data_IF_170209110057
#
_entry.id   IF_170209110057
#
_cell.length_a   1.000
_cell.length_b   1.000
_cell.length_c   1.000
_cell.angle_alpha   90.00
_cell.angle_beta   90.00
_cell.angle_gamma   90.00
#
_symmetry.space_group_name_H-M   'P 1'
#
loop_
_entity.id
_entity.type
_entity.pdbx_description
1 polymer ?
#
# COMPACT_ATOMS: atom_id res chain seq x y z
N UNK A 1 5.45 -24.32 -20.60
CA UNK A 1 4.31 -23.55 -18.99
C UNK A 1 4.03 -22.46 -18.87
N UNK A 2 3.03 -21.63 -18.91
CA UNK A 2 3.39 -20.12 -18.54
C UNK A 2 3.03 -19.99 -17.07
N UNK A 3 4.65 -19.72 -16.50
CA UNK A 3 4.84 -19.96 -14.97
C UNK A 3 3.61 -18.88 -14.25
N UNK A 4 3.52 -18.02 -14.95
CA UNK A 4 2.83 -16.25 -14.57
C UNK A 4 1.66 -16.57 -14.14
N UNK A 5 1.27 -17.99 -14.24
CA UNK A 5 -0.33 -18.29 -13.85
C UNK A 5 -0.25 -18.93 -12.61
N UNK A 6 0.75 -19.22 -11.78
CA UNK A 6 1.32 -20.90 -10.65
C UNK A 6 0.73 -19.98 -9.85
N UNK A 7 0.55 -18.97 -9.21
CA UNK A 7 0.21 -18.26 -8.59
C UNK A 7 -0.88 -16.56 -8.47
N UNK A 8 -1.38 -16.59 -7.70
CA UNK A 8 -2.41 -15.49 -7.73
C UNK A 8 -1.91 -14.49 -7.87
N UNK A 9 -0.59 -14.14 -6.73
CA UNK A 9 -0.20 -12.77 -6.05
C UNK A 9 0.54 -12.23 -7.81
N UNK A 10 0.96 -12.61 -8.50
CA UNK A 10 1.49 -12.20 -10.01
C UNK A 10 0.26 -11.62 -10.89
N UNK A 11 -0.63 -12.28 -11.21
CA UNK A 11 -1.76 -11.29 -11.83
C UNK A 11 -2.05 -10.25 -10.81
N UNK A 12 -2.51 -10.52 -9.95
CA UNK A 12 -2.97 -9.31 -8.77
C UNK A 12 -2.01 -8.14 -8.80
N UNK A 13 -1.00 -8.39 -8.95
CA UNK A 13 0.15 -7.47 -8.63
C UNK A 13 -0.11 -6.39 -10.03
N UNK A 14 0.34 -7.68 -11.16
CA UNK A 14 0.20 -7.01 -12.60
C UNK A 14 -1.13 -5.96 -13.22
N UNK A 15 -2.15 -6.35 -12.52
CA UNK A 15 -3.18 -5.78 -12.55
C UNK A 15 -3.72 -4.54 -11.63
N UNK A 16 -2.93 -4.36 -10.34
CA UNK A 16 -2.54 -3.67 -9.58
C UNK A 16 -2.07 -2.39 -10.24
N UNK A 17 -1.13 -2.98 -10.93
CA UNK A 17 0.11 -1.49 -11.52
C UNK A 17 -0.84 -1.71 -12.83
N UNK A 18 -1.43 -1.67 -13.54
CA UNK A 18 -2.41 -1.52 -14.89
C UNK A 18 -3.62 -0.59 -14.27
N UNK A 19 -4.01 -0.82 -12.91
CA UNK A 19 -5.03 -0.06 -12.33
C UNK A 19 -4.36 1.24 -11.90
N UNK A 20 -3.35 1.50 -11.39
CA UNK A 20 -2.48 2.39 -11.34
C UNK A 20 -2.25 3.59 -12.23
N UNK A 21 -1.69 2.79 -13.71
CA UNK A 21 -1.40 3.62 -14.23
C UNK A 21 -2.65 4.52 -15.16
N UNK A 22 -3.93 3.33 -15.03
CA UNK A 22 -4.83 4.25 -15.32
C UNK A 22 -5.46 5.02 -14.43
N UNK A 23 -5.69 5.14 -13.26
CA UNK A 23 -5.67 5.91 -12.27
C UNK A 23 -4.68 7.23 -12.01
N UNK A 24 -3.48 7.41 -12.44
CA UNK A 24 -2.89 8.51 -12.90
C UNK A 24 -3.13 9.10 -13.67
N UNK A 25 -3.42 8.45 -14.89
CA UNK A 25 -3.62 8.83 -16.34
C UNK A 25 -5.50 9.89 -16.24
N UNK A 26 -5.85 9.33 -15.85
CA UNK A 26 -7.37 9.38 -15.52
C UNK A 26 -7.80 11.43 -15.81
N UNK A 27 -7.27 11.64 -15.17
CA UNK A 27 -7.35 12.90 -15.72
C UNK A 27 -7.18 13.71 -17.23
N UNK A 28 -5.96 12.94 -17.73
CA UNK A 28 -6.09 13.73 -19.45
C UNK A 28 -6.99 13.01 -20.11
N UNK A 29 -8.35 12.03 -20.37
CA UNK A 29 -9.09 11.20 -20.23
C UNK A 29 -10.37 12.01 -19.77
N UNK A 30 -10.48 12.64 -18.87
CA UNK A 30 -11.83 13.50 -17.98
C UNK A 30 -11.17 14.06 -17.17
N UNK A 31 -10.84 16.00 -17.69
CA UNK A 31 -10.15 16.82 -16.07
C UNK A 31 -11.11 16.89 -14.90
N UNK A 32 -11.90 16.55 -14.78
CA UNK A 32 -13.30 16.33 -13.61
C UNK A 32 -12.86 15.30 -13.06
N UNK A 33 -12.11 14.06 -13.06
CA UNK A 33 -12.10 13.18 -12.92
C UNK A 33 -11.87 12.68 -11.49
N UNK A 34 -12.25 13.38 -10.48
CA UNK A 34 -11.09 13.31 -9.08
C UNK A 34 -11.78 11.97 -8.40
N UNK A 35 -13.19 11.94 -8.51
CA UNK A 35 -13.89 10.68 -7.57
C UNK A 35 -13.33 9.43 -8.59
N UNK A 36 -13.45 9.48 -10.16
CA UNK A 36 -12.70 8.47 -10.19
C UNK A 36 -11.40 7.82 -10.12
N UNK A 37 -10.52 8.78 -10.44
CA UNK A 37 -9.22 9.01 -9.91
C UNK A 37 -8.88 7.83 -8.30
N UNK A 38 -10.32 8.48 -7.55
CA UNK A 38 -10.08 8.01 -5.63
C UNK A 38 -10.79 6.86 -5.96
N UNK A 39 -11.54 6.16 -6.64
CA UNK A 39 -12.25 5.05 -7.05
C UNK A 39 -11.01 4.14 -8.01
N UNK A 40 -10.30 4.28 -8.55
CA UNK A 40 -9.65 3.58 -9.25
C UNK A 40 -8.36 2.70 -8.08
N UNK A 41 -7.98 4.09 -7.56
CA UNK A 41 -6.76 3.95 -6.70
C UNK A 41 -7.59 2.56 -5.01
N UNK A 42 -8.30 3.32 -4.96
CA UNK A 42 -8.73 3.36 -3.45
C UNK A 42 -9.30 1.97 -3.42
N UNK A 43 -10.47 1.60 -4.70
CA UNK A 43 -11.34 0.63 -4.77
C UNK A 43 -11.20 -0.50 -5.70
N UNK A 44 -10.09 -0.41 -6.55
CA UNK A 44 -9.89 -1.04 -7.46
C UNK A 44 -8.23 -1.89 -7.23
N UNK A 45 -7.09 -0.46 -7.67
CA UNK A 45 -5.57 -1.14 -7.12
C UNK A 45 -5.41 -1.49 -5.97
N UNK A 46 -5.79 -0.82 -4.76
CA UNK A 46 -5.24 -1.17 -4.18
C UNK A 46 -6.07 -2.35 -2.92
N UNK A 47 -7.13 -2.91 -3.68
CA UNK A 47 -7.67 -4.20 -3.20
C UNK A 47 -7.17 -5.45 -4.00
N UNK A 48 -6.71 -5.40 -5.46
CA UNK A 48 -5.82 -5.95 -6.03
C UNK A 48 -4.37 -6.28 -5.64
N UNK A 49 -4.03 -4.75 -5.08
CA UNK A 49 -2.62 -5.65 -4.13
C UNK A 49 -2.78 -6.14 -3.06
N UNK A 50 -3.87 -5.71 -2.49
CA UNK A 50 -3.43 -6.93 -0.86
C UNK A 50 -4.14 -8.14 -1.14
N UNK A 51 -5.40 -8.62 -2.65
CA UNK A 51 -5.46 -9.84 -2.56
C UNK A 51 -4.24 -10.59 -3.19
N UNK A 52 -3.23 -10.30 -4.19
CA UNK A 52 -2.03 -10.62 -4.59
C UNK A 52 -0.89 -11.10 -3.26
N UNK A 53 -0.56 -9.85 -2.49
CA UNK A 53 -0.42 -9.99 -1.25
C UNK A 53 -0.68 -10.80 -0.32
N UNK A 54 -2.30 -10.86 0.14
CA UNK A 54 -2.34 -12.06 1.45
C UNK A 54 -2.81 -13.00 0.62
N UNK A 55 -3.09 -13.50 -0.59
CA UNK A 55 -2.93 -14.80 -1.00
C UNK A 55 -1.24 -15.46 -1.08
N UNK A 56 -0.05 -14.57 -1.21
CA UNK A 56 0.80 -15.14 -0.90
C UNK A 56 1.84 -15.20 0.58
N UNK A 57 1.31 -14.11 1.41
CA UNK A 57 1.58 -14.23 3.01
C UNK A 57 1.09 -14.78 3.67
N UNK A 58 -0.36 -15.29 3.47
CA UNK A 58 -0.84 -16.14 4.20
C UNK A 58 -0.73 -17.67 4.10
N UNK A 59 -0.16 -17.76 3.53
CA UNK A 59 0.25 -19.30 3.21
C UNK A 59 1.35 -19.36 3.89
N UNK A 60 2.27 -18.78 3.86
CA UNK A 60 3.56 -18.84 4.56
C UNK A 60 3.23 -18.47 6.21
N UNK A 61 2.01 -17.60 6.41
CA UNK A 61 1.77 -17.43 8.12
C UNK A 61 1.39 -18.48 8.99
N UNK A 62 0.43 -18.98 8.53
CA UNK A 62 -0.35 -20.29 8.02
C UNK A 62 0.10 -21.60 8.21
N UNK A 63 0.72 -21.83 7.02
CA UNK A 63 1.79 -22.93 6.57
C UNK A 63 -0.01 -23.71 6.01
N UNK A 64 -0.75 -23.16 5.31
CA UNK A 64 -1.45 -23.71 4.41
C UNK A 64 -1.17 -23.99 2.84
N UNK A 65 -1.76 -25.36 2.86
CA UNK A 65 -0.87 -26.01 1.70
C UNK A 65 -2.25 -26.42 0.53
N UNK A 66 -3.65 -25.78 1.19
CA UNK A 66 -4.34 -26.03 0.05
C UNK A 66 -4.74 -25.43 -1.66
N UNK A 67 -5.90 -25.65 -2.02
CA UNK A 67 -6.30 -24.92 -2.99
C UNK A 67 -6.25 -23.47 -3.22
N UNK A 68 -5.65 -22.57 -3.91
CA UNK A 68 -5.97 -20.55 -3.76
C UNK A 68 -7.10 -20.58 -4.86
N UNK A 69 -7.20 -21.26 -6.00
CA UNK A 69 -7.29 -21.31 -7.30
C UNK A 69 -9.23 -20.96 -6.91
N UNK A 70 -10.29 -21.39 -6.70
CA UNK A 70 -11.43 -20.82 -5.90
C UNK A 70 -11.90 -19.12 -5.75
N UNK A 71 -10.98 -19.13 -4.49
CA UNK A 71 -10.84 -17.59 -3.98
C UNK A 71 -10.19 -16.90 -4.45
N UNK A 72 -9.10 -16.89 -5.57
CA UNK A 72 -8.51 -16.04 -6.30
C UNK A 72 -9.56 -15.63 -7.55
N UNK A 73 -10.30 -16.68 -8.21
CA UNK A 73 -11.26 -16.72 -9.42
C UNK A 73 -12.56 -15.86 -8.27
N UNK A 74 -13.22 -15.95 -7.73
CA UNK A 74 -13.93 -15.04 -7.00
C UNK A 74 -13.35 -13.90 -6.73
N UNK A 75 -12.50 -13.62 -6.31
CA UNK A 75 -11.97 -12.29 -5.95
C UNK A 75 -11.80 -11.68 -7.41
N UNK A 76 -11.13 -12.15 -8.33
CA UNK A 76 -10.61 -11.49 -9.74
C UNK A 76 -11.83 -11.42 -10.87
N UNK A 77 -12.94 -12.32 -10.64
CA UNK A 77 -14.45 -11.77 -11.05
C UNK A 77 -14.79 -10.69 -10.28
N UNK A 78 -15.02 -10.60 -8.75
CA UNK A 78 -15.43 -9.46 -8.47
C UNK A 78 -15.17 -8.05 -8.83
N UNK A 79 -13.26 -8.04 -9.03
CA UNK A 79 -12.86 -6.80 -9.04
C UNK A 79 -12.89 -6.40 -10.80
N UNK A 80 -13.02 -7.23 -11.48
CA UNK A 80 -13.61 -7.17 -13.21
C UNK A 80 -14.77 -6.74 -13.25
N UNK A 81 -15.72 -7.48 -12.19
CA UNK A 81 -17.33 -7.01 -12.17
C UNK A 81 -17.18 -5.15 -11.71
N UNK A 82 -16.56 -4.94 -10.84
CA UNK A 82 -16.32 -3.32 -10.39
C UNK A 82 -15.83 -2.76 -11.08
N UNK A 83 -14.86 -3.32 -12.05
CA UNK A 83 -14.31 -2.63 -12.96
C UNK A 83 -15.02 -1.93 -13.99
N UNK A 84 -15.48 -2.82 -14.93
CA UNK A 84 -16.64 -3.10 -15.66
C UNK A 84 -17.70 -2.00 -15.26
N UNK A 85 -18.14 -2.00 -13.91
CA UNK A 85 -19.14 -1.11 -13.85
C UNK A 85 -19.15 0.51 -13.61
N UNK A 86 -17.35 0.04 -13.36
CA UNK A 86 -17.43 2.01 -12.26
C UNK A 86 -18.20 2.89 -13.23
N UNK A 87 -17.69 3.19 -14.56
CA UNK A 87 -18.07 3.95 -15.69
C UNK A 87 -19.54 4.38 -15.49
N UNK A 88 -20.42 2.83 -15.19
CA UNK A 88 -21.62 3.60 -15.53
C UNK A 88 -22.44 3.65 -13.73
N UNK A 89 -22.03 3.06 -12.95
CA UNK A 89 -22.48 2.93 -11.86
C UNK A 89 -21.58 2.81 -10.61
N UNK A 90 -21.08 3.58 -10.15
CA UNK A 90 -19.98 3.70 -9.18
C UNK A 90 -20.32 3.41 -7.67
N UNK A 91 -21.60 3.37 -7.31
CA UNK A 91 -21.62 3.05 -6.03
C UNK A 91 -22.21 1.22 -6.18
N UNK A 92 -22.83 0.68 -7.81
CA UNK A 92 -22.92 -0.24 -7.87
C UNK A 92 -21.31 -0.94 -7.72
N UNK A 93 -20.63 -0.75 -8.20
CA UNK A 93 -19.08 -1.01 -8.44
C UNK A 93 -18.79 -1.10 -6.94
N UNK A 94 -18.97 -0.12 -6.26
CA UNK A 94 -18.28 -0.19 -4.72
C UNK A 94 -19.11 -1.45 -4.16
N UNK A 95 -20.30 -1.91 -4.07
CA UNK A 95 -20.79 -2.98 -3.51
C UNK A 95 -19.73 -4.12 -4.02
N UNK A 96 -19.30 -4.02 -5.13
CA UNK A 96 -18.47 -5.33 -5.79
C UNK A 96 -17.01 -5.65 -4.99
N UNK A 97 -16.84 -3.88 -4.68
CA UNK A 97 -15.60 -4.19 -3.72
C UNK A 97 -15.89 -4.40 -2.43
N UNK A 98 -17.04 -4.09 -1.53
CA UNK A 98 -16.93 -4.30 -0.18
C UNK A 98 -17.19 -6.20 -0.55
N UNK A 99 -18.16 -6.68 -1.62
CA UNK A 99 -17.97 -8.22 -1.69
C UNK A 99 -16.74 -8.82 -1.26
N UNK A 100 -15.91 -7.73 -2.30
CA UNK A 100 -13.98 -8.14 -2.75
C UNK A 100 -13.56 -8.24 -1.01
N UNK A 101 -13.72 -7.42 -0.52
CA UNK A 101 -12.86 -7.13 1.16
C UNK A 101 -13.90 -8.62 1.90
N UNK A 102 -15.02 -8.75 2.09
CA UNK A 102 -15.85 -10.08 2.71
C UNK A 102 -14.71 -10.79 2.31
N UNK A 103 -14.87 -11.35 0.84
CA UNK A 103 -14.16 -12.40 0.50
C UNK A 103 -12.70 -12.51 1.08
N UNK A 104 -11.96 -11.69 0.96
CA UNK A 104 -10.40 -11.47 1.93
C UNK A 104 -10.62 -11.56 3.01
N UNK A 105 -11.11 -11.32 3.71
CA UNK A 105 -11.48 -11.13 5.29
C UNK A 105 -12.05 -12.70 6.20
N UNK A 106 -13.21 -13.25 4.98
CA UNK A 106 -13.40 -14.53 5.11
C UNK A 106 -12.67 -15.77 4.72
N UNK A 107 -11.48 -15.39 3.84
CA UNK A 107 -10.48 -16.49 3.69
C UNK A 107 -8.99 -16.41 4.59
N UNK A 108 -9.06 -14.63 5.41
CA UNK A 108 -7.73 -14.59 5.97
C UNK A 108 -8.44 -15.69 7.42
N UNK A 109 -9.95 -15.01 7.85
CA UNK A 109 -10.34 -15.44 9.15
C UNK A 109 -10.22 -17.33 8.88
N UNK A 110 -10.27 -17.76 8.40
CA UNK A 110 -10.69 -19.31 8.04
C UNK A 110 -9.26 -19.95 8.43
N UNK A 111 -8.48 -19.27 7.50
CA UNK A 111 -6.77 -19.54 7.43
C UNK A 111 -6.25 -19.37 8.88
N UNK A 112 -6.75 -18.34 9.54
CA UNK A 112 -6.33 -17.89 10.99
C UNK A 112 -6.80 -19.32 12.24
N UNK A 113 -8.23 -19.11 11.89
CA UNK A 113 -9.17 -20.39 12.44
C UNK A 113 -8.44 -21.76 12.51
N UNK A 114 -7.87 -22.45 11.23
CA UNK A 114 -7.02 -23.40 11.33
C UNK A 114 -5.95 -23.79 11.34
N UNK A 115 -5.20 -22.72 11.65
CA UNK A 115 -3.99 -22.54 12.10
C UNK A 115 -3.47 -22.42 13.80
N UNK A 116 -5.02 -21.93 14.51
CA UNK A 116 -4.93 -21.74 15.93
C UNK A 116 -4.12 -20.69 16.32
N UNK A 117 -3.82 -19.66 15.83
CA UNK A 117 -2.41 -18.59 15.76
C UNK A 117 -2.87 -17.52 15.69
N UNK A 118 -3.07 -16.49 16.87
CA UNK A 118 -3.35 -15.57 17.42
C UNK A 118 -2.27 -14.10 16.73
N UNK A 119 -1.68 -14.43 16.23
CA UNK A 119 -0.52 -13.21 16.23
C UNK A 119 -0.71 -12.41 14.68
N UNK A 120 -2.17 -13.30 13.99
CA UNK A 120 -2.56 -12.24 12.98
C UNK A 120 -4.00 -11.79 13.08
N UNK A 121 -4.65 -11.74 14.70
CA UNK A 121 -6.12 -11.43 14.68
C UNK A 121 -5.78 -9.46 14.58
N UNK A 122 -4.67 -8.75 14.30
CA UNK A 122 -4.63 -7.20 14.00
C UNK A 122 -4.77 -7.19 12.34
N UNK A 123 -4.59 -8.13 11.88
CA UNK A 123 -4.99 -8.62 10.44
C UNK A 123 -6.58 -8.26 10.30
N UNK A 124 -7.11 -9.39 10.49
CA UNK A 124 -8.54 -9.47 10.59
C UNK A 124 -9.62 -8.23 11.18
N UNK A 125 -8.80 -7.47 11.94
CA UNK A 125 -9.39 -6.09 12.95
C UNK A 125 -9.48 -4.95 11.49
N UNK A 126 -8.17 -4.99 10.36
CA UNK A 126 -8.35 -3.79 9.44
C UNK A 126 -8.70 -4.41 8.42
N UNK A 127 -8.81 -5.93 7.90
CA UNK A 127 -9.88 -6.45 6.59
C UNK A 127 -11.33 -6.23 7.30
N UNK A 128 -11.92 -6.08 8.55
CA UNK A 128 -13.22 -6.06 8.86
C UNK A 128 -13.24 -4.32 8.67
N UNK A 129 -12.81 -3.39 9.18
CA UNK A 129 -12.61 -2.09 9.16
C UNK A 129 -12.87 -1.69 7.35
N UNK A 130 -12.02 -2.51 6.93
CA UNK A 130 -11.61 -2.51 5.46
C UNK A 130 -13.25 -2.73 4.71
N UNK A 131 -14.22 -3.81 4.97
CA UNK A 131 -15.57 -4.22 4.72
C UNK A 131 -16.59 -3.18 5.21
N UNK A 132 -16.31 -2.94 6.24
CA UNK A 132 -17.58 -2.00 7.29
C UNK A 132 -17.60 -0.94 6.26
N UNK A 133 -15.78 0.09 5.93
CA UNK A 133 -16.19 1.07 5.16
C UNK A 133 -16.46 1.22 4.04
N UNK A 134 -15.72 0.29 3.24
CA UNK A 134 -16.38 0.35 2.22
C UNK A 134 -18.09 -0.32 1.99
N UNK A 135 -18.94 -0.98 2.81
CA UNK A 135 -20.05 -1.16 3.02
C UNK A 135 -20.75 0.03 2.58
N UNK A 136 -19.94 0.80 4.00
CA UNK A 136 -20.56 2.15 4.35
C UNK A 136 -20.65 3.08 2.58
N UNK A 137 -19.84 3.18 2.57
CA UNK A 137 -19.50 3.91 1.12
C UNK A 137 -20.52 3.78 -0.02
N UNK A 138 -20.39 2.23 -0.22
CA UNK A 138 -20.93 1.73 -1.21
C UNK A 138 -23.46 2.29 -0.92
N UNK A 139 -23.36 1.81 0.48
CA UNK A 139 -24.51 2.08 0.62
C UNK A 139 -24.87 3.85 0.71
N UNK A 140 -23.72 4.84 0.93
CA UNK A 140 -24.12 6.23 1.42
C UNK A 140 -23.95 6.97 0.17
N UNK A 141 -22.59 6.71 -0.69
CA UNK A 141 -21.81 7.96 -1.49
C UNK A 141 -21.21 8.65 -0.88
N UNK A 142 -20.89 8.48 0.32
CA UNK A 142 -19.83 9.51 1.80
C UNK A 142 -18.58 9.52 1.52
N UNK A 143 -17.87 11.05 0.20
CA UNK A 143 -17.22 10.87 -0.12
C UNK A 143 -15.77 10.74 1.55
N UNK A 144 -16.17 11.03 2.62
CA UNK A 144 -15.38 10.88 3.83
C UNK A 144 -14.86 9.68 4.00
N UNK A 145 -15.79 8.74 4.02
CA UNK A 145 -15.54 6.99 4.21
C UNK A 145 -14.26 6.86 3.32
N UNK A 146 -14.37 7.24 2.14
CA UNK A 146 -13.26 6.79 0.90
C UNK A 146 -11.67 8.15 1.58
N UNK A 147 -11.78 8.81 2.24
CA UNK A 147 -10.74 9.68 2.80
C UNK A 147 -10.39 8.90 3.77
N UNK A 148 -11.22 8.81 4.82
CA UNK A 148 -10.86 7.98 5.51
C UNK A 148 -10.03 6.26 5.38
N UNK A 149 -10.36 5.77 4.63
CA UNK A 149 -9.86 4.49 3.95
C UNK A 149 -8.46 4.75 3.86
N UNK A 150 -8.13 5.43 3.07
CA UNK A 150 -6.49 5.99 3.38
C UNK A 150 -5.44 6.02 4.50
N UNK A 151 -6.31 6.26 5.43
CA UNK A 151 -5.44 6.32 6.89
C UNK A 151 -5.32 4.69 7.32
N UNK A 152 -6.97 3.61 6.44
CA UNK A 152 -6.57 2.34 7.19
C UNK A 152 -5.63 1.66 6.56
N UNK A 153 -5.53 2.59 5.12
CA UNK A 153 -4.53 1.70 4.28
C UNK A 153 -3.18 1.70 4.66
N UNK A 154 -3.00 3.48 5.00
CA UNK A 154 -1.64 3.52 5.98
C UNK A 154 -1.32 2.62 7.19
N UNK A 155 -2.53 1.89 8.17
CA UNK A 155 -2.17 1.19 9.00
C UNK A 155 -2.05 -0.06 8.57
N UNK A 156 -2.44 -0.50 7.47
CA UNK A 156 -2.09 -2.09 6.63
C UNK A 156 -0.47 -1.95 6.07
N UNK A 157 -0.04 -0.62 5.76
CA UNK A 157 0.91 -0.66 5.08
C UNK A 157 1.96 -0.83 6.78
N UNK A 158 1.55 -0.33 7.51
CA UNK A 158 2.21 -0.69 8.80
C UNK A 158 2.15 -1.39 9.44
N UNK A 159 1.14 -2.51 9.16
CA UNK A 159 1.26 -3.90 9.71
C UNK A 159 2.03 -4.62 8.67
N UNK A 160 1.75 -4.67 7.85
CA UNK A 160 3.24 -5.22 6.86
C UNK A 160 4.48 -4.96 6.80
N UNK A 161 4.39 -3.76 6.93
CA UNK A 161 6.14 -2.82 6.86
C UNK A 161 6.95 -3.14 7.92
N UNK A 162 6.31 -4.02 9.27
CA UNK A 162 6.84 -4.13 10.23
C UNK A 162 7.40 -5.78 10.10
N UNK A 163 7.01 -6.80 9.14
CA UNK A 163 7.50 -7.82 8.71
C UNK A 163 8.26 -8.09 7.83
N UNK A 164 8.26 -6.78 6.63
CA UNK A 164 8.79 -6.44 5.66
C UNK A 164 10.06 -6.23 6.11
N UNK A 165 10.20 -4.85 7.08
CA UNK A 165 11.38 -4.49 7.82
C UNK A 165 12.72 -5.28 8.61
N UNK A 166 11.73 -6.37 9.05
CA UNK A 166 12.63 -7.66 9.12
C UNK A 166 13.42 -8.22 8.05
N UNK A 167 12.52 -8.55 7.33
CA UNK A 167 13.88 -8.79 6.25
C UNK A 167 14.80 -7.98 5.61
N UNK A 168 14.37 -7.03 5.57
CA UNK A 168 15.40 -5.75 5.06
C UNK A 168 16.33 -5.57 5.73
N UNK A 169 15.67 -5.36 6.93
CA UNK A 169 17.48 -5.06 8.02
C UNK A 169 17.72 -6.35 8.60
N UNK A 170 17.51 -7.65 8.54
CA UNK A 170 18.29 -8.61 8.55
C UNK A 170 19.73 -8.77 7.27
N UNK A 171 19.27 -8.53 6.35
CA UNK A 171 19.53 -8.80 4.84
C UNK A 171 20.58 -7.41 4.49
N UNK A 172 20.46 -6.35 5.33
CA UNK A 172 21.09 -5.33 5.55
C UNK A 172 22.46 -5.49 6.23
N UNK A 173 22.00 -5.70 7.35
CA UNK A 173 22.60 -6.70 8.49
C UNK A 173 24.21 -7.65 7.67
N UNK A 174 23.65 -8.38 7.68
CA UNK A 174 24.18 -9.36 6.45
C UNK A 174 25.30 -9.10 5.86
N UNK A 175 25.09 -7.92 5.16
CA UNK A 175 25.76 -7.87 3.32
C UNK A 175 26.92 -6.78 4.29
N UNK A 176 26.52 -5.91 5.10
CA UNK A 176 27.38 -4.68 5.62
C UNK A 176 28.36 -5.56 6.51
N UNK A 177 27.82 -6.59 6.96
CA UNK A 177 29.23 -7.60 7.58
C UNK A 177 28.72 -6.59 9.31
N UNK A 178 27.64 -5.95 9.76
CA UNK A 178 27.31 -5.47 11.06
C UNK A 178 27.51 -6.59 11.89
N UNK A 179 28.21 -6.41 13.05
CA UNK A 179 28.06 -7.62 14.26
C UNK A 179 26.60 -7.34 15.82
N UNK A 180 26.84 -5.59 15.74
CA UNK A 180 26.05 -5.60 16.85
C UNK A 180 24.19 -5.04 15.86
N UNK A 181 23.45 -5.21 16.76
CA UNK A 181 22.18 -4.94 16.06
C UNK A 181 22.07 -3.15 16.20
N UNK A 182 22.16 -3.33 14.67
CA UNK A 182 21.71 -1.80 14.24
C UNK A 182 20.45 -1.67 14.28
N UNK A 183 19.98 -2.41 13.85
CA UNK A 183 18.51 -2.86 13.57
C UNK A 183 17.54 -3.39 14.32
N UNK A 184 16.51 -3.01 15.32
CA UNK A 184 16.22 -3.47 16.32
C UNK A 184 14.56 -3.42 15.74
N UNK A 185 13.92 -4.22 15.35
CA UNK A 185 12.57 -3.49 15.04
C UNK A 185 11.32 -3.43 16.31
N UNK A 186 10.59 -2.68 15.93
CA UNK A 186 9.88 -2.03 17.40
C UNK A 186 8.47 -2.16 16.99
N UNK A 187 8.26 -3.74 17.72
CA UNK A 187 6.74 -3.74 17.89
C UNK A 187 6.17 -3.06 18.90
N UNK A 188 6.44 -2.26 19.83
CA UNK A 188 5.70 -0.90 20.33
C UNK A 188 5.06 0.06 19.45
N UNK A 189 6.41 0.22 18.76
CA UNK A 189 5.71 1.37 17.54
C UNK A 189 5.33 1.18 16.71
N UNK A 190 4.96 0.27 16.29
CA UNK A 190 4.34 -0.42 15.22
C UNK A 190 2.63 -0.63 15.98
N UNK A 191 2.81 -1.21 16.56
CA UNK A 191 1.28 -1.18 17.45
C UNK A 191 0.70 0.36 17.39
N UNK A 192 1.66 1.10 18.67
CA UNK A 192 1.07 2.40 18.36
C UNK A 192 0.81 3.10 16.94
N UNK A 193 1.06 3.21 15.83
CA UNK A 193 1.31 3.82 14.85
C UNK A 193 -0.33 2.86 14.37
N UNK A 194 0.19 2.08 14.56
CA UNK A 194 -1.65 1.02 13.74
C UNK A 194 -3.05 2.15 14.34
N UNK A 195 -2.69 1.72 15.97
CA UNK A 195 -3.41 2.29 16.94
C UNK A 195 -3.98 3.59 16.37
N UNK A 196 -3.16 4.73 16.19
CA UNK A 196 -2.98 5.94 16.04
C UNK A 196 -3.82 6.31 14.85
N UNK A 197 -3.49 5.25 13.58
CA UNK A 197 -3.86 5.95 12.18
C UNK A 197 -5.22 5.52 12.21
N UNK A 198 -6.01 4.27 12.87
CA UNK A 198 -7.29 3.69 13.13
C UNK A 198 -8.14 5.23 14.13
N UNK A 199 -7.50 5.43 15.19
CA UNK A 199 -7.97 6.52 15.45
C UNK A 199 -8.13 7.59 14.71
N UNK A 200 -7.47 8.30 14.16
CA UNK A 200 -6.86 9.39 13.37
C UNK A 200 -8.02 9.00 11.83
N UNK A 201 -8.35 7.56 11.36
CA UNK A 201 -9.38 7.50 10.31
C UNK A 201 -10.97 7.70 11.04
N UNK A 202 -11.00 7.21 12.26
CA UNK A 202 -12.48 7.67 12.97
C UNK A 202 -12.36 9.10 13.51
N UNK A 203 -11.43 9.79 13.63
CA UNK A 203 -11.77 11.56 13.78
C UNK A 203 -11.58 11.86 12.59
N UNK A 204 -11.23 11.80 11.44
CA UNK A 204 -11.41 12.32 10.29
C UNK A 204 -13.22 12.19 9.61
N UNK A 205 -13.79 10.89 10.82
CA UNK A 205 -15.32 10.85 10.11
C UNK A 205 -16.09 11.88 11.20
N UNK A 206 -15.60 11.68 12.54
CA UNK A 206 -16.72 11.71 13.30
C UNK A 206 -16.49 12.54 14.44
N UNK A 207 -15.06 13.20 14.35
CA UNK A 207 -14.68 14.60 15.15
C UNK A 207 -14.37 15.84 14.95
N UNK A 208 -14.77 16.98 15.29
CA UNK A 208 -13.72 18.35 14.72
C UNK A 208 -12.91 18.05 14.06
N UNK A 209 -12.58 19.11 12.88
CA UNK A 209 -11.31 19.20 12.29
C UNK A 209 -9.84 19.28 13.54
N UNK A 210 -10.45 20.32 14.62
CA UNK A 210 -9.22 20.36 15.58
C UNK A 210 -8.82 18.80 15.85
N UNK A 211 -9.60 18.09 16.39
CA UNK A 211 -9.19 16.49 17.13
C UNK A 211 -8.57 15.77 16.09
N UNK A 212 -8.94 15.95 14.62
CA UNK A 212 -8.56 15.22 13.38
C UNK A 212 -7.08 15.86 13.53
N UNK A 213 -6.69 17.21 13.39
CA UNK A 213 -5.79 17.44 13.75
C UNK A 213 -4.73 17.35 14.77
N UNK A 214 -4.84 17.41 15.72
CA UNK A 214 -4.01 16.42 16.96
C UNK A 214 -3.66 15.22 17.09
N UNK A 215 -4.54 14.19 16.15
CA UNK A 215 -4.23 12.64 16.09
C UNK A 215 -3.47 12.81 14.65
N UNK A 216 -3.64 13.61 13.57
CA UNK A 216 -2.71 13.24 12.27
C UNK A 216 -1.59 13.99 12.75
N UNK A 217 -0.92 14.50 14.00
CA UNK A 217 0.14 15.03 14.70
C UNK A 217 0.93 14.30 15.40
N UNK A 218 0.13 13.41 15.67
CA UNK A 218 0.20 12.15 17.09
C UNK A 218 0.83 10.83 16.21
N UNK A 219 0.40 10.81 14.84
CA UNK A 219 0.47 9.85 13.82
C UNK A 219 1.95 10.07 13.28
N UNK A 220 2.25 11.57 12.81
CA UNK A 220 3.51 12.12 12.10
C UNK A 220 4.52 12.03 13.12
N UNK A 221 4.41 11.93 14.78
CA UNK A 221 5.85 12.28 15.64
C UNK A 221 5.37 10.69 15.76
N UNK A 222 4.96 9.26 15.61
CA UNK A 222 4.91 8.26 15.84
C UNK A 222 5.62 7.54 14.24
N UNK A 223 5.39 8.34 13.27
CA UNK A 223 6.14 7.68 11.91
C UNK A 223 7.34 8.17 12.08
N UNK A 224 7.92 9.18 12.83
CA UNK A 224 9.39 9.71 12.93
C UNK A 224 9.82 8.94 13.84
N UNK A 225 9.43 8.67 15.41
CA UNK A 225 10.18 7.76 15.99
C UNK A 225 10.70 6.74 15.40
N UNK A 226 9.39 5.96 14.63
CA UNK A 226 9.61 5.05 13.69
C UNK A 226 10.89 4.45 13.01
N UNK A 227 11.78 6.03 12.48
CA UNK A 227 13.04 5.74 11.42
C UNK A 227 13.86 5.13 12.32
N UNK A 228 14.36 5.61 13.68
CA UNK A 228 15.21 5.31 14.65
C UNK A 228 15.15 3.63 14.01
N UNK A 229 14.33 2.45 14.04
CA UNK A 229 14.63 1.29 14.06
C UNK A 229 15.48 1.09 12.65
N UNK A 230 16.05 2.07 11.69
CA UNK A 230 16.51 1.79 10.43
C UNK A 230 17.82 3.52 10.02
N UNK A 231 17.95 4.04 11.32
CA UNK A 231 18.90 5.22 11.03
C UNK A 231 19.94 4.67 11.49
N UNK A 232 21.09 4.19 10.51
CA UNK A 232 22.08 3.26 10.83
C UNK A 232 22.46 4.17 9.05
N UNK A 233 23.64 4.89 9.28
CA UNK A 233 24.32 5.37 7.67
C UNK A 233 24.56 4.09 6.88
N UNK A 234 25.62 2.92 7.01
CA UNK A 234 25.70 1.75 6.66
C UNK A 234 24.28 0.89 6.15
N UNK A 235 23.04 1.11 6.56
CA UNK A 235 21.98 0.54 6.19
C UNK A 235 21.45 1.24 5.21
N UNK A 236 21.63 2.70 5.17
CA UNK A 236 20.85 3.70 4.62
C UNK A 236 21.50 3.75 2.77
N UNK A 237 22.47 2.70 2.69
CA UNK A 237 23.70 2.49 1.89
C UNK A 237 22.50 2.00 0.43
N UNK A 238 21.44 0.67 1.33
CA UNK A 238 21.34 0.11 0.86
C UNK A 238 20.09 0.46 0.21
N UNK A 239 19.51 0.39 -1.15
CA UNK A 239 18.38 0.71 -1.80
C UNK A 239 17.09 0.34 -1.50
N UNK A 240 16.79 -1.18 -0.90
CA UNK A 240 15.77 -1.05 -0.27
C UNK A 240 15.58 -0.64 0.95
N UNK A 241 16.50 -0.35 1.98
CA UNK A 241 16.55 0.14 3.21
C UNK A 241 16.20 1.42 3.16
N UNK A 242 16.74 2.14 2.38
CA UNK A 242 16.75 3.74 1.42
C UNK A 242 15.19 3.87 1.29
N UNK A 243 14.33 2.90 0.30
CA UNK A 243 12.94 2.79 0.30
C UNK A 243 11.88 3.06 1.29
N UNK A 244 12.42 1.45 2.21
CA UNK A 244 11.63 1.63 3.26
C UNK A 244 11.88 2.54 4.65
N UNK A 245 12.85 3.81 4.74
CA UNK A 245 13.02 4.90 5.48
C UNK A 245 12.15 6.05 4.60
N UNK A 246 12.59 5.94 3.22
CA UNK A 246 11.88 7.52 2.44
C UNK A 246 10.38 7.29 2.55
N UNK A 247 9.60 6.08 2.45
CA UNK A 247 8.24 6.04 2.93
C UNK A 247 7.50 6.30 3.94
N UNK A 248 8.52 6.06 5.01
CA UNK A 248 8.11 6.49 6.48
C UNK A 248 8.03 8.09 7.02
N UNK A 249 9.22 8.63 5.80
CA UNK A 249 9.72 10.05 6.07
C UNK A 249 8.52 10.65 5.59
N UNK A 250 8.13 10.47 4.38
CA UNK A 250 6.98 10.94 3.59
C UNK A 250 5.70 10.92 4.11
N UNK A 251 5.32 9.67 4.53
CA UNK A 251 4.23 9.63 5.87
C UNK A 251 4.02 10.43 6.92
N UNK A 252 5.33 10.17 7.43
CA UNK A 252 5.73 11.34 8.97
C UNK A 252 5.12 12.66 8.42
N UNK A 253 6.21 13.28 7.28
CA UNK A 253 5.65 14.76 6.88
C UNK A 253 4.11 14.90 6.29
N UNK A 254 3.64 13.75 5.60
CA UNK A 254 2.50 14.43 5.44
C UNK A 254 1.18 14.51 6.60
N UNK A 255 1.71 13.61 7.05
CA UNK A 255 0.62 13.97 8.60
C UNK A 255 0.64 14.84 9.94
N UNK A 256 1.96 15.58 9.79
CA UNK A 256 2.57 16.17 10.53
C UNK A 256 1.98 17.88 9.89
N UNK A 257 2.24 17.58 8.31
CA UNK A 257 1.29 18.91 7.66
C UNK A 257 0.23 18.96 7.56
N UNK A 258 -0.87 17.77 7.13
CA UNK A 258 -2.17 17.26 7.77
C UNK A 258 -2.22 18.27 8.87
N UNK A 259 -1.74 17.70 9.99
CA UNK A 259 -2.23 18.03 11.39
C UNK A 259 -1.77 19.45 11.52
N UNK A 260 -1.17 20.03 11.14
CA UNK A 260 -0.97 21.48 10.93
C UNK A 260 -1.99 22.33 9.92
N UNK A 261 -2.19 21.73 9.15
CA UNK A 261 -3.60 22.12 8.02
C UNK A 261 -4.38 22.26 8.96
N UNK A 262 -5.20 21.06 9.51
CA UNK A 262 -6.07 20.87 10.39
C UNK A 262 -6.38 22.15 11.18
N UNK A 263 -5.21 22.47 11.70
CA UNK A 263 -5.06 23.38 12.92
C UNK A 263 -6.00 24.68 13.20
N UNK A 264 -5.21 25.12 11.76
CA UNK A 264 -5.01 26.04 10.63
C UNK A 264 -6.14 26.62 9.89
N UNK A 265 -6.94 25.47 9.47
CA UNK A 265 -8.35 25.50 8.89
C UNK A 265 -8.04 26.00 6.97
N UNK A 266 -6.72 25.11 6.76
CA UNK A 266 -5.95 25.02 5.90
C UNK A 266 -6.54 23.85 4.75
N UNK A 267 -6.66 23.95 3.94
CA UNK A 267 -6.72 22.54 2.88
C UNK A 267 -5.73 21.65 2.79
N UNK A 268 -5.67 20.64 3.45
CA UNK A 268 -5.05 19.57 3.14
C UNK A 268 -4.75 18.84 2.38
N UNK A 269 -5.27 18.97 1.25
CA UNK A 269 -4.92 17.90 -0.19
C UNK A 269 -3.45 17.87 -0.55
N UNK A 270 -2.58 19.02 -0.27
CA UNK A 270 -1.04 18.46 -0.72
C UNK A 270 -0.64 18.04 0.02
N UNK A 271 -0.66 18.13 1.14
CA UNK A 271 -0.53 16.75 2.52
C UNK A 271 -0.48 15.54 2.14
N UNK A 272 -1.81 15.40 1.90
CA UNK A 272 -2.39 14.03 1.69
C UNK A 272 -1.95 13.44 0.90
N UNK A 273 -0.94 14.16 -0.40
CA UNK A 273 -0.50 13.17 -1.57
C UNK A 273 0.86 12.71 -1.11
N UNK A 274 1.51 13.31 -0.36
CA UNK A 274 2.77 12.69 0.76
C UNK A 274 2.24 11.64 1.22
N UNK A 275 1.01 11.29 1.81
CA UNK A 275 1.03 10.22 2.49
C UNK A 275 0.57 8.97 1.67
N UNK A 276 -0.24 9.59 0.42
CA UNK A 276 -0.72 8.73 -0.56
C UNK A 276 0.18 8.25 -1.54
N UNK A 277 1.12 9.03 -1.90
CA UNK A 277 2.37 8.58 -3.15
C UNK A 277 3.45 8.47 -2.50
N UNK A 278 3.54 9.29 -1.51
CA UNK A 278 5.14 8.98 -0.40
C UNK A 278 4.96 7.73 0.67
N UNK A 279 4.15 7.61 0.95
CA UNK A 279 4.30 6.65 1.78
C UNK A 279 3.64 5.42 1.89
N UNK A 280 1.85 5.67 1.37
CA UNK A 280 0.59 4.30 0.85
C UNK A 280 1.34 3.84 -0.68
N UNK A 281 1.92 4.15 -1.51
CA UNK A 281 2.37 3.52 -3.13
C UNK A 281 3.74 3.28 -2.47
N UNK A 282 4.52 4.14 -1.89
CA UNK A 282 6.11 3.57 -1.45
C UNK A 282 5.76 2.45 -0.84
N UNK A 283 4.97 2.16 -0.01
CA UNK A 283 4.97 0.92 0.94
C UNK A 283 4.46 -0.19 0.16
N UNK A 284 3.69 0.11 -0.78
CA UNK A 284 2.90 -0.70 -1.65
C UNK A 284 4.01 -1.14 -3.21
N UNK A 285 4.67 -0.42 -3.76
CA UNK A 285 6.12 -0.48 -4.42
C UNK A 285 7.16 -1.53 -3.65
N UNK A 286 7.69 -1.20 -2.39
CA UNK A 286 8.22 -2.40 -1.57
C UNK A 286 7.97 -3.54 -1.43
N UNK A 287 6.46 -3.46 -0.95
CA UNK A 287 6.04 -5.20 -0.76
C UNK A 287 6.33 -6.02 -2.20
N UNK A 288 5.39 -4.91 -3.17
CA UNK A 288 5.65 -5.98 -4.30
C UNK A 288 7.15 -5.94 -5.03
N UNK A 289 7.85 -5.40 -5.03
CA UNK A 289 9.57 -5.49 -5.08
C UNK A 289 9.76 -6.67 -4.81
N UNK A 290 9.80 -6.66 -3.08
CA UNK A 290 10.52 -7.54 -1.94
C UNK A 290 9.86 -9.11 -2.14
N UNK A 291 8.60 -8.98 -2.67
CA UNK A 291 7.55 -10.47 -2.57
C UNK A 291 7.59 -10.86 -3.74
N UNK A 292 7.41 -10.23 -4.88
CA UNK A 292 7.93 -10.30 -6.32
C UNK A 292 9.11 -10.88 -6.46
N UNK A 293 10.18 -10.44 -5.77
CA UNK A 293 11.45 -10.88 -6.04
C UNK A 293 11.83 -12.46 -5.07
N UNK A 294 11.36 -11.92 -3.74
CA UNK A 294 11.13 -13.69 -3.07
C UNK A 294 10.58 -14.40 -3.46
N UNK A 295 9.60 -14.52 -4.03
CA UNK A 295 8.27 -15.17 -4.49
C UNK A 295 9.03 -16.01 -5.94
N UNK A 296 10.13 -15.22 -6.59
CA UNK A 296 10.19 -15.43 -8.02
C UNK A 296 11.99 -16.17 -7.56
N UNK A 297 12.28 -16.70 -6.21
CA UNK A 297 13.33 -17.88 -6.02
C UNK A 297 15.07 -16.87 -6.01
N UNK A 298 14.65 -15.35 -6.05
CA UNK A 298 16.17 -14.78 -5.59
C UNK A 298 16.40 -14.16 -4.52
N UNK A 299 17.51 -15.42 -3.83
CA UNK A 299 18.02 -15.08 -2.81
C UNK A 299 18.53 -13.78 -2.11
N UNK A 300 18.85 -12.53 -2.62
CA UNK A 300 19.13 -11.01 -2.73
C UNK A 300 17.93 -10.44 -3.12
N UNK A 301 17.71 -9.43 -1.60
CA UNK A 301 16.61 -8.49 -1.97
C UNK A 301 17.49 -6.99 -3.21
N UNK A 302 18.07 -7.96 -4.09
CA UNK A 302 19.21 -6.29 -5.22
C UNK A 302 17.97 -6.03 -5.96
N UNK A 303 17.47 -4.80 -6.16
CA UNK A 303 16.20 -4.55 -6.89
C UNK A 303 16.88 -3.99 -8.60
N UNK A 304 16.34 -4.54 -9.33
CA UNK A 304 16.29 -4.62 -10.82
C UNK A 304 16.29 -2.83 -11.10
N UNK A 305 17.73 -3.03 -11.61
CA UNK A 305 17.96 -1.41 -12.78
C UNK A 305 16.69 -0.46 -12.84
N UNK A 306 15.97 -1.07 -13.38
CA UNK A 306 14.40 -0.10 -13.83
C UNK A 306 13.78 0.22 -12.69
N UNK A 307 13.96 -0.40 -11.27
CA UNK A 307 12.77 -0.62 -9.98
C UNK A 307 13.86 0.35 -9.12
N UNK A 308 15.23 0.42 -9.30
CA UNK A 308 16.22 1.50 -8.49
C UNK A 308 15.70 2.67 -9.05
N UNK A 309 15.40 2.66 -10.18
CA UNK A 309 14.83 4.34 -10.83
C UNK A 309 13.58 4.90 -10.62
N UNK A 310 12.87 3.23 -10.78
CA UNK A 310 11.01 4.02 -10.47
C UNK A 310 11.05 4.83 -9.05
N UNK A 311 11.75 4.00 -8.01
CA UNK A 311 11.42 4.32 -6.60
C UNK A 311 11.35 5.72 -6.49
N UNK A 312 12.97 6.56 -6.86
CA UNK A 312 13.20 8.15 -6.95
C UNK A 312 12.02 9.08 -7.76
N UNK A 313 11.46 8.09 -8.38
CA UNK A 313 10.57 8.89 -9.38
C UNK A 313 8.90 9.25 -8.64
N UNK A 314 9.17 8.36 -8.05
CA UNK A 314 7.47 8.03 -6.98
C UNK A 314 7.52 9.10 -6.17
N UNK A 315 8.97 9.15 -5.49
CA UNK A 315 9.21 10.13 -4.28
C UNK A 315 9.25 11.61 -4.89
N UNK A 316 9.64 11.64 -6.43
CA UNK A 316 9.71 12.98 -6.82
C UNK A 316 8.29 13.07 -7.18
N UNK A 317 7.28 12.49 -7.65
CA UNK A 317 5.83 12.52 -8.25
C UNK A 317 5.50 13.41 -6.78
N UNK A 318 5.58 12.76 -5.24
CA UNK A 318 5.07 12.98 -4.19
C UNK A 318 5.15 14.08 -4.14
N UNK A 319 6.96 14.83 -3.75
CA UNK A 319 7.03 15.99 -3.96
C UNK A 319 6.46 17.08 -4.79
N UNK A 320 6.01 17.26 -6.69
CA UNK A 320 5.55 17.72 -7.37
C UNK A 320 4.41 17.77 -6.84
N UNK A 321 3.41 16.97 -6.60
CA UNK A 321 2.05 17.33 -6.56
C UNK A 321 1.78 17.56 -5.14
N UNK A 322 2.65 17.20 -3.99
CA UNK A 322 2.50 18.18 -2.79
C UNK A 322 3.10 19.60 -2.66
N UNK A 323 4.22 19.82 -3.31
CA UNK A 323 4.96 20.82 -2.89
C UNK A 323 4.82 22.36 -4.11
N UNK A 324 4.54 22.34 -5.35
CA UNK A 324 4.18 22.30 -6.55
C UNK A 324 2.92 23.01 -6.91
N UNK A 325 1.74 22.85 -5.79
CA UNK A 325 0.42 23.36 -6.37
C UNK A 325 0.29 24.88 -6.19
N UNK A 326 0.96 25.50 -6.06
CA UNK A 326 0.53 27.09 -6.22
C UNK A 326 1.69 27.42 -7.18
N UNK A 327 2.73 26.28 -8.07
CA UNK A 327 3.53 27.13 -8.92
C UNK A 327 2.40 27.11 -10.27
N UNK A 328 2.11 25.85 -10.68
CA UNK A 328 1.50 26.09 -11.97
C UNK A 328 0.43 24.24 -12.19
N UNK A 329 -0.41 24.32 -12.61
CA UNK A 329 -1.37 22.83 -12.67
C UNK A 329 -0.54 21.81 -13.51
N UNK A 330 0.29 22.32 -14.40
CA UNK A 330 1.33 21.14 -14.82
C UNK A 330 2.14 20.21 -13.56
N UNK A 331 2.55 21.09 -13.16
CA UNK A 331 3.43 20.86 -11.93
C UNK A 331 2.59 20.18 -10.71
N UNK A 332 1.50 20.03 -10.44
CA UNK A 332 0.99 19.33 -9.60
C UNK A 332 -0.34 18.06 -9.61
N UNK A 333 -0.61 18.13 -11.23
CA UNK A 333 -1.21 17.45 -11.64
C UNK A 333 -0.69 16.62 -12.68
N UNK A 334 -0.35 17.32 -13.94
CA UNK A 334 0.38 16.30 -15.27
C UNK A 334 1.81 15.58 -14.88
N UNK A 335 2.89 16.47 -14.24
CA UNK A 335 3.94 15.97 -14.17
C UNK A 335 4.02 14.74 -13.08
N UNK A 336 3.09 14.93 -11.85
CA UNK A 336 2.66 14.06 -11.22
C UNK A 336 2.04 12.25 -11.47
N UNK A 337 1.24 13.05 -12.58
CA UNK A 337 0.65 11.76 -13.27
C UNK A 337 1.58 11.36 -13.91
N UNK A 338 2.13 11.31 -15.37
CA UNK A 338 3.12 11.06 -16.06
C UNK A 338 4.16 10.08 -15.11
N UNK A 339 4.77 10.67 -13.86
CA UNK A 339 5.88 10.23 -13.04
C UNK A 339 5.20 8.75 -12.71
N UNK A 340 4.31 9.20 -11.85
CA UNK A 340 3.50 7.99 -10.93
C UNK A 340 2.85 6.71 -11.81
N UNK A 341 2.41 7.08 -13.36
CA UNK A 341 2.21 6.38 -14.53
C UNK A 341 3.68 5.76 -15.05
N UNK A 342 4.42 6.43 -15.00
CA UNK A 342 5.59 5.58 -15.97
C UNK A 342 6.48 4.54 -14.75
N UNK A 343 6.34 5.08 -13.26
CA UNK A 343 6.92 4.11 -12.46
C UNK A 343 6.19 2.83 -12.52
N UNK A 344 4.62 2.64 -12.52
CA UNK A 344 4.08 1.29 -12.81
C UNK A 344 4.57 0.60 -14.27
N UNK A 345 5.00 1.17 -14.95
CA UNK A 345 5.29 0.93 -16.54
C UNK A 345 6.54 -0.03 -16.41
N UNK A 346 7.49 0.84 -15.71
CA UNK A 346 9.33 0.69 -15.20
C UNK A 346 8.80 -0.73 -14.24
N UNK A 347 8.44 -1.05 -13.68
CA UNK A 347 7.60 -2.21 -12.74
C UNK A 347 7.49 -3.33 -13.75
N UNK A 348 6.08 -3.06 -14.58
CA UNK A 348 5.82 -4.06 -15.34
C UNK A 348 6.28 -4.58 -16.58
N UNK A 349 7.40 -3.50 -17.05
CA UNK A 349 8.11 -3.92 -17.51
C UNK A 349 9.34 -5.00 -17.27
N UNK A 350 9.86 -5.16 -16.03
CA UNK A 350 10.74 -5.84 -15.20
C UNK A 350 9.88 -6.89 -14.62
N UNK A 351 8.64 -6.62 -14.02
CA UNK A 351 7.87 -7.83 -13.24
C UNK A 351 7.27 -8.57 -13.97
N UNK A 352 6.61 -8.52 -15.33
CA UNK A 352 6.31 -9.24 -15.89
C UNK A 352 7.19 -10.36 -16.92
N UNK A 353 8.07 -10.02 -17.31
CA UNK A 353 9.48 -10.67 -17.26
C UNK A 353 9.70 -11.86 -16.32
N UNK A 354 9.90 -11.60 -15.34
CA UNK A 354 10.17 -11.87 -14.52
C UNK A 354 9.68 -13.21 -13.70
N UNK A 355 8.16 -13.05 -13.50
CA UNK A 355 6.64 -14.15 -13.31
C UNK A 355 6.58 -14.72 -14.43
N UNK A 356 7.11 -14.29 -15.53
CA UNK A 356 6.88 -15.79 -16.63
C UNK A 356 8.09 -16.61 -16.68
N UNK A 357 9.30 -16.13 -16.35
CA UNK A 357 10.61 -17.21 -16.56
C UNK A 357 10.61 -17.92 -15.42
N UNK A 358 10.26 -17.25 -14.00
CA UNK A 358 10.39 -18.11 -13.06
C UNK A 358 9.33 -18.55 -12.60
N UNK A 359 8.91 -19.99 -11.47
CA UNK A 359 8.51 -20.87 -10.81
C UNK A 359 7.72 -19.63 -9.38
N UNK A 360 6.67 -19.80 -9.07
CA UNK A 360 6.59 -18.97 -7.34
C UNK A 360 6.71 -20.28 -7.05
N UNK A 361 7.84 -19.56 -5.50
CA UNK A 361 8.33 -20.45 -4.58
C UNK A 361 8.17 -19.91 -3.56
N UNK A 362 7.55 -20.52 -2.18
CA UNK A 362 7.48 -20.42 -0.96
C UNK A 362 8.81 -20.00 -0.24
N UNK A 363 9.82 -21.02 -0.39
CA UNK A 363 10.61 -20.94 0.21
C UNK A 363 11.94 -20.63 -0.60
N UNK A 364 12.38 -19.52 -1.32
CA UNK A 364 13.82 -19.87 -2.23
C UNK A 364 15.04 -19.82 -1.23
N UNK A 365 15.80 -21.25 -1.92
CA UNK A 365 17.28 -21.65 -1.20
C UNK A 365 18.11 -20.85 -1.38
#
# INVERSE_FOLDING_TARGET
>A
MNKFFTHPMRPFFVGAAALAILGALVFFISPGAVILHRQIFLELMLPAAYGGFLTAAMLEWTGYKGRLKPVSTLMVTLLLAASAILPFSPQTASFFVAAYWLVLLLFCAWLIWLDRNTDNFALLTLLAAFTVFQTAYAATGDLNLLRAQVHLNMAAVMFVSVRVSVLLGAEALKECRLKDPVFIPNIVYKNIAITFLLLHAAAELWLPAQTAGFTALAVGFILLAKLRELHHHELLRKHYVRTYYLLQLFAAAGYLWTGAAKLQNLPASAPLHLITLGGMMGGVMMVWLTAGLWHSGFTKLDYPKLCRIAVPILFAAAVSRAFLMNVNPIFFITIPAILTAAVFVLYLLTFVPIFRANAFTDDPE
#
